data_IF_619125448329
#
_entry.id   IF_619125448329
#
_cell.length_a   1.000
_cell.length_b   1.000
_cell.length_c   1.000
_cell.angle_alpha   90.00
_cell.angle_beta   90.00
_cell.angle_gamma   90.00
#
_symmetry.space_group_name_H-M   'P 1'
#
loop_
_entity.id
_entity.type
_entity.pdbx_description
1 polymer ?
#
# COMPACT_ATOMS: atom_id res chain seq x y z
N UNK A 1 15.86 -20.86 41.76
CA UNK A 1 15.22 -20.76 40.07
C UNK A 1 13.84 -20.83 39.31
N UNK A 2 13.38 -19.48 39.48
CA UNK A 2 11.73 -20.04 38.92
C UNK A 2 12.38 -19.26 37.65
N UNK A 3 11.22 -20.07 36.66
CA UNK A 3 11.66 -19.75 34.77
C UNK A 3 10.80 -18.83 34.54
N UNK A 4 11.42 -17.83 33.46
CA UNK A 4 10.73 -16.82 32.99
C UNK A 4 9.18 -16.64 32.57
N UNK A 5 8.52 -16.05 32.58
CA UNK A 5 7.13 -16.37 31.82
C UNK A 5 7.72 -15.81 30.45
N UNK A 6 7.80 -17.42 29.23
CA UNK A 6 7.61 -16.48 27.89
C UNK A 6 6.45 -16.09 27.17
N UNK A 7 6.56 -14.73 27.09
CA UNK A 7 5.66 -14.02 26.38
C UNK A 7 5.30 -14.71 24.91
N UNK A 8 4.21 -14.84 24.81
CA UNK A 8 3.87 -15.37 23.43
C UNK A 8 4.01 -14.18 22.83
N UNK A 9 5.01 -14.28 21.69
CA UNK A 9 5.15 -13.80 20.18
C UNK A 9 3.31 -13.15 19.39
N UNK A 10 2.83 -12.16 19.63
CA UNK A 10 2.21 -11.89 19.05
C UNK A 10 2.00 -12.48 17.57
N UNK A 11 1.34 -13.34 17.21
CA UNK A 11 1.63 -13.95 15.91
C UNK A 11 1.00 -12.51 14.65
N UNK A 12 1.82 -12.61 13.55
CA UNK A 12 1.01 -11.69 12.96
C UNK A 12 -0.47 -12.74 12.54
N UNK A 13 -1.33 -11.84 13.00
CA UNK A 13 -2.85 -12.16 12.64
C UNK A 13 -2.90 -12.36 10.91
N UNK A 14 -2.97 -13.30 10.55
CA UNK A 14 -3.39 -13.45 9.44
C UNK A 14 -4.93 -12.95 8.35
N UNK A 15 -4.36 -11.63 7.88
CA UNK A 15 -5.63 -11.12 7.85
C UNK A 15 -6.85 -11.89 6.82
N UNK A 16 -7.90 -12.15 7.07
CA UNK A 16 -8.87 -13.44 6.44
C UNK A 16 -9.06 -13.14 4.90
N UNK A 17 -8.24 -13.62 3.98
CA UNK A 17 -8.36 -13.84 2.74
C UNK A 17 -10.23 -13.77 2.00
N UNK A 18 -10.57 -12.13 2.23
CA UNK A 18 -11.47 -11.69 1.77
C UNK A 18 -11.54 -12.23 0.19
N UNK A 19 -12.78 -12.87 -0.17
CA UNK A 19 -12.40 -13.11 -1.93
C UNK A 19 -11.98 -11.76 -2.86
N UNK A 20 -10.73 -11.95 -3.10
CA UNK A 20 -9.70 -11.50 -3.63
C UNK A 20 -10.35 -10.33 -4.71
N UNK A 21 -10.81 -9.55 -4.82
CA UNK A 21 -11.79 -8.91 -5.95
C UNK A 21 -10.51 -8.16 -6.38
N UNK A 22 -10.21 -8.16 -7.82
CA UNK A 22 -8.92 -7.99 -8.63
C UNK A 22 -9.29 -6.63 -9.48
N UNK A 23 -9.02 -5.67 -8.76
CA UNK A 23 -9.36 -4.33 -10.20
C UNK A 23 -8.30 -3.94 -10.57
N UNK A 24 -8.54 -3.70 -11.84
CA UNK A 24 -8.12 -2.95 -12.80
C UNK A 24 -6.95 -2.41 -12.72
N UNK A 25 -6.14 -1.46 -13.12
CA UNK A 25 -5.30 0.12 -12.61
C UNK A 25 -6.33 0.96 -12.70
N UNK A 26 -7.08 0.97 -13.89
CA UNK A 26 -8.13 2.41 -13.78
C UNK A 26 -8.80 2.31 -12.51
N UNK A 27 -10.06 1.11 -12.74
CA UNK A 27 -10.75 0.66 -10.99
C UNK A 27 -9.78 0.86 -9.86
N UNK A 28 -8.75 0.87 -9.54
CA UNK A 28 -7.79 1.24 -8.43
C UNK A 28 -7.71 2.63 -8.37
N UNK A 29 -7.24 3.21 -8.97
CA UNK A 29 -7.28 4.65 -9.55
C UNK A 29 -8.45 5.19 -8.59
N UNK A 30 -10.04 4.99 -9.39
CA UNK A 30 -10.80 5.15 -8.73
C UNK A 30 -11.37 4.64 -7.11
N UNK A 31 -11.17 3.72 -7.01
CA UNK A 31 -11.13 2.67 -5.43
C UNK A 31 -10.10 4.15 -4.58
N UNK A 32 -9.16 4.24 -5.25
CA UNK A 32 -8.27 5.76 -4.39
C UNK A 32 -8.34 6.97 -4.70
N UNK A 33 -8.91 6.82 -5.42
CA UNK A 33 -9.38 8.50 -5.43
C UNK A 33 -8.26 9.22 -6.38
N UNK A 34 -7.41 8.08 -6.64
CA UNK A 34 -6.10 8.98 -7.69
C UNK A 34 -6.46 8.83 -9.07
N UNK A 35 -5.60 9.51 -9.65
CA UNK A 35 -5.30 9.44 -11.21
C UNK A 35 -5.09 7.72 -11.52
N UNK A 36 -5.11 7.13 -12.69
CA UNK A 36 -4.66 6.15 -13.06
C UNK A 36 -2.89 6.34 -13.47
N UNK A 37 -2.67 7.57 -13.80
CA UNK A 37 -0.95 7.73 -14.24
C UNK A 37 -0.47 7.63 -12.94
N UNK A 38 -0.94 8.43 -12.06
CA UNK A 38 -0.42 8.21 -10.48
C UNK A 38 0.27 6.74 -9.80
N UNK A 39 -1.07 5.92 -10.20
CA UNK A 39 -0.53 4.67 -10.16
C UNK A 39 0.44 3.47 -10.68
N UNK A 40 0.68 4.54 -11.91
CA UNK A 40 1.14 3.80 -13.19
C UNK A 40 2.80 4.79 -12.88
N UNK A 41 3.08 5.93 -12.30
CA UNK A 41 4.42 6.61 -11.88
C UNK A 41 4.64 5.81 -10.75
N UNK A 42 3.53 5.53 -9.41
CA UNK A 42 4.17 4.55 -8.09
C UNK A 42 4.57 3.71 -8.73
N UNK A 43 4.30 2.52 -9.81
CA UNK A 43 4.80 1.19 -9.77
C UNK A 43 6.07 1.81 -10.35
N UNK A 44 6.57 2.43 -11.28
CA UNK A 44 8.08 2.56 -11.53
C UNK A 44 8.84 3.35 -10.35
N UNK A 45 8.30 4.12 -9.95
CA UNK A 45 9.67 4.54 -8.54
C UNK A 45 9.49 3.47 -7.28
N UNK A 46 8.43 2.53 -7.49
CA UNK A 46 8.65 1.56 -6.58
C UNK A 46 7.51 1.61 -5.25
N UNK A 47 6.68 2.59 -5.14
CA UNK A 47 6.17 3.29 -4.19
C UNK A 47 4.68 3.25 -3.68
N UNK A 48 4.11 2.47 -4.94
CA UNK A 48 2.62 2.07 -5.38
C UNK A 48 2.31 0.96 -4.74
N UNK A 49 0.92 0.80 -4.65
CA UNK A 49 0.25 -0.35 -3.76
C UNK A 49 0.67 -2.20 -4.52
N UNK A 50 0.98 -2.94 -3.92
CA UNK A 50 1.15 -4.59 -4.58
C UNK A 50 0.09 -4.52 -5.42
N UNK A 51 0.67 -5.05 -6.28
CA UNK A 51 0.12 -5.61 -8.36
C UNK A 51 0.67 -6.76 -8.22
N UNK A 52 -0.19 -7.53 -9.23
CA UNK A 52 -0.36 -8.46 -9.82
C UNK A 52 -0.05 -8.91 -11.36
N UNK A 53 0.71 -9.29 -11.74
CA UNK A 53 0.73 -9.28 -12.77
C UNK A 53 0.08 -10.58 -13.52
N UNK A 54 -0.96 -9.94 -14.30
CA UNK A 54 -1.92 -11.50 -15.26
C UNK A 54 -2.02 -10.96 -16.52
N UNK A 55 -0.31 -11.87 -17.11
CA UNK A 55 0.12 -11.77 -18.11
C UNK A 55 0.20 -10.16 -18.55
N UNK A 56 -0.34 -9.88 -20.02
CA UNK A 56 -0.53 -8.00 -20.07
C UNK A 56 -1.00 -7.30 -19.21
N UNK A 57 -2.47 -7.71 -18.31
CA UNK A 57 -2.91 -7.07 -17.79
C UNK A 57 -2.05 -6.99 -16.20
N UNK A 58 -3.04 -5.57 -15.26
CA UNK A 58 -2.17 -5.44 -14.36
C UNK A 58 -2.97 -5.07 -13.34
N UNK A 59 -2.89 -6.09 -12.20
CA UNK A 59 -4.42 -6.02 -11.52
C UNK A 59 -4.30 -5.57 -10.09
N UNK A 60 -4.83 -5.07 -9.54
CA UNK A 60 -4.58 -5.13 -7.71
C UNK A 60 -5.84 -5.26 -7.04
N UNK A 61 -4.94 -6.28 -6.08
CA UNK A 61 -5.81 -6.79 -5.05
C UNK A 61 -6.54 -5.56 -3.60
N UNK A 62 -7.92 -5.76 -3.69
CA UNK A 62 -8.93 -4.47 -3.13
C UNK A 62 -7.90 -4.42 -1.56
N UNK A 63 -7.28 -5.84 -1.03
CA UNK A 63 -6.79 -5.77 0.35
C UNK A 63 -5.59 -5.22 -0.11
N UNK A 64 -4.69 -5.06 -1.11
CA UNK A 64 -3.48 -4.33 -1.01
C UNK A 64 -3.46 -2.87 -1.35
N UNK A 65 -4.48 -2.70 -1.84
CA UNK A 65 -4.80 -1.66 -2.18
C UNK A 65 -5.46 -0.77 -0.56
N UNK A 66 -5.82 -1.12 0.61
CA UNK A 66 -6.34 -0.64 1.45
C UNK A 66 -5.60 -1.13 2.42
N UNK A 67 -4.25 -2.29 2.58
CA UNK A 67 -3.53 -2.02 3.32
C UNK A 67 -2.15 -0.78 2.91
N UNK A 68 -2.15 -0.73 1.78
CA UNK A 68 -1.13 0.60 1.32
C UNK A 68 -1.81 1.98 1.73
N UNK A 69 -3.04 2.03 1.94
CA UNK A 69 -3.81 3.26 2.31
C UNK A 69 -3.46 3.42 3.69
N UNK A 70 -3.99 2.45 4.24
CA UNK A 70 -3.73 2.47 5.55
C UNK A 70 -2.17 2.82 6.03
N UNK A 71 -1.06 1.86 5.71
CA UNK A 71 0.08 2.20 5.49
C UNK A 71 0.59 3.61 5.37
N UNK A 72 -0.18 4.47 4.62
CA UNK A 72 0.08 5.61 4.13
C UNK A 72 -0.71 7.00 4.80
N UNK A 73 -1.78 6.21 5.60
CA UNK A 73 -2.74 7.06 6.67
C UNK A 73 -2.18 7.41 7.85
N UNK A 74 -1.93 8.92 7.32
CA UNK A 74 -0.99 9.72 8.16
C UNK A 74 -1.47 10.61 8.78
N UNK A 75 -1.98 10.29 10.56
CA UNK A 75 -2.73 11.70 11.31
C UNK A 75 -3.02 13.14 11.30
N UNK A 76 -1.46 13.67 10.60
CA UNK A 76 -1.12 14.78 10.62
C UNK A 76 -0.77 15.18 9.43
N UNK A 77 -0.79 15.91 8.24
CA UNK A 77 -0.52 16.84 7.21
C UNK A 77 1.02 17.27 7.53
N UNK A 78 1.11 17.50 8.84
CA UNK A 78 2.65 17.79 9.49
C UNK A 78 3.90 17.18 9.67
N UNK A 79 3.43 15.84 9.87
CA UNK A 79 4.08 14.74 9.71
C UNK A 79 5.42 15.02 8.84
N UNK A 80 6.76 14.50 9.67
CA UNK A 80 8.12 14.94 8.19
C UNK A 80 8.40 13.69 7.41
N UNK A 81 7.76 12.97 7.28
CA UNK A 81 7.49 11.61 6.28
C UNK A 81 6.84 11.87 5.47
N UNK A 82 6.03 13.00 5.55
CA UNK A 82 5.03 13.24 4.38
C UNK A 82 5.78 13.89 3.73
N UNK A 83 6.53 15.07 4.11
CA UNK A 83 6.98 16.27 3.27
C UNK A 83 8.56 15.56 2.87
N UNK A 84 9.06 14.35 3.51
CA UNK A 84 9.90 13.99 2.46
C UNK A 84 9.60 12.91 1.22
N UNK A 85 8.57 12.24 1.64
CA UNK A 85 8.04 12.24 0.56
C UNK A 85 7.21 12.73 -1.00
N UNK A 86 7.09 14.21 -0.65
CA UNK A 86 6.33 14.92 -1.50
C UNK A 86 7.27 15.90 -2.21
N UNK A 87 8.57 15.90 -1.22
CA UNK A 87 9.90 16.70 -1.88
C UNK A 87 10.41 15.39 -2.86
N UNK A 88 10.80 14.64 -2.09
CA UNK A 88 11.17 13.79 -3.63
C UNK A 88 10.75 13.48 -4.92
N UNK A 89 9.27 13.83 -5.08
CA UNK A 89 8.46 13.85 -6.23
C UNK A 89 8.65 15.19 -7.07
N UNK A 90 9.16 16.20 -6.20
CA UNK A 90 9.23 17.30 -6.93
C UNK A 90 10.80 17.90 -7.73
N UNK A 91 11.99 17.07 -7.76
CA UNK A 91 12.87 17.11 -7.94
C UNK A 91 13.59 16.71 -9.15
N UNK A 92 12.61 16.47 -10.21
CA UNK A 92 12.50 16.40 -11.55
C UNK A 92 11.61 16.37 -12.20
N UNK A 93 11.66 18.04 -12.30
CA UNK A 93 11.38 19.18 -13.39
C UNK A 93 12.83 19.56 -14.36
#
# INVERSE_FOLDING_TARGET
MRPAPLRPAAAPIVSAAQPQRYLTNDEAAEYLRLSPRTLEKQRVLGGGPKFRKFGRRVMYAVADLDAWASERSFESTSDPEYAEQHSADSRAR
#
